data_IF_172515424767
#
_entry.id   IF_172515424767
#
_cell.length_a   1.000
_cell.length_b   1.000
_cell.length_c   1.000
_cell.angle_alpha   90.00
_cell.angle_beta   90.00
_cell.angle_gamma   90.00
#
_symmetry.space_group_name_H-M   'P 1'
#
loop_
_entity.id
_entity.type
_entity.pdbx_description
1 polymer ?
#
# COMPACT_ATOMS: atom_id res chain seq x y z
N UNK A 1 4.70 -15.07 9.90
CA UNK A 1 3.62 -14.28 10.34
C UNK A 1 4.69 -12.52 9.68
N UNK A 2 3.75 -11.95 8.56
CA UNK A 2 4.41 -10.39 8.11
C UNK A 2 4.78 -9.52 9.03
N UNK A 3 5.72 -9.86 9.36
CA UNK A 3 6.14 -8.71 10.09
C UNK A 3 6.41 -7.24 10.56
N UNK A 4 6.91 -7.36 9.12
CA UNK A 4 7.42 -5.55 8.73
C UNK A 4 6.13 -4.83 8.63
N UNK A 5 5.11 -5.12 7.50
CA UNK A 5 3.82 -4.06 7.07
C UNK A 5 2.88 -3.85 7.73
N UNK A 6 2.70 -4.59 8.65
CA UNK A 6 2.10 -4.52 9.87
C UNK A 6 2.45 -3.67 11.05
N UNK A 7 3.74 -3.59 11.32
CA UNK A 7 4.24 -2.24 11.73
C UNK A 7 4.11 -1.16 10.95
N UNK A 8 4.23 -1.03 9.72
CA UNK A 8 3.92 0.49 8.88
C UNK A 8 2.53 0.55 8.78
N UNK A 9 1.78 -0.14 8.78
CA UNK A 9 0.28 -0.37 9.04
C UNK A 9 -0.10 0.11 10.52
N UNK A 10 0.16 0.20 11.44
CA UNK A 10 0.29 0.26 12.62
C UNK A 10 0.50 1.60 13.15
N UNK A 11 2.47 2.07 12.78
CA UNK A 11 2.88 3.43 12.50
C UNK A 11 1.80 4.30 11.54
N UNK A 12 1.69 3.89 10.72
CA UNK A 12 0.52 4.89 9.82
C UNK A 12 -0.92 5.58 10.89
N UNK A 13 -1.36 4.45 11.44
CA UNK A 13 -2.50 4.44 11.94
C UNK A 13 -2.28 5.16 13.12
N UNK A 14 -0.79 5.21 13.81
CA UNK A 14 -0.53 5.80 15.36
C UNK A 14 0.20 6.98 15.42
N UNK A 15 0.14 7.38 14.26
CA UNK A 15 1.09 8.75 13.51
C UNK A 15 -0.01 9.75 12.79
N UNK A 16 -1.45 9.65 12.84
CA UNK A 16 -2.17 10.19 12.30
C UNK A 16 -2.08 10.86 11.05
N UNK A 17 -1.12 11.40 10.75
CA UNK A 17 -0.69 12.18 9.42
C UNK A 17 -1.55 11.65 8.05
N UNK A 18 -2.21 12.91 7.84
CA UNK A 18 -2.83 13.38 6.71
C UNK A 18 -2.31 12.84 5.61
N UNK A 19 -0.87 12.21 5.03
CA UNK A 19 -0.04 11.82 4.29
C UNK A 19 -0.68 10.52 3.65
N UNK A 20 -1.25 9.35 4.08
CA UNK A 20 -1.74 8.42 3.88
C UNK A 20 -3.39 8.31 3.95
N UNK A 21 -4.15 9.36 4.28
CA UNK A 21 -5.32 9.57 4.39
C UNK A 21 -5.97 8.82 3.04
N UNK A 22 -6.67 8.34 2.74
CA UNK A 22 -7.32 8.04 1.16
C UNK A 22 -6.35 7.02 0.43
N UNK A 23 -5.39 6.69 0.89
CA UNK A 23 -4.29 5.79 0.15
C UNK A 23 -4.70 4.53 -0.05
N UNK A 24 -5.40 4.06 0.98
CA UNK A 24 -5.76 2.91 0.74
C UNK A 24 -7.09 2.82 -0.23
N UNK A 25 -8.09 3.68 -0.29
CA UNK A 25 -9.45 4.29 -1.39
C UNK A 25 -8.59 4.34 -2.65
N UNK A 26 -7.49 4.98 -2.78
CA UNK A 26 -6.67 5.29 -4.10
C UNK A 26 -6.15 3.74 -4.62
N UNK A 27 -5.28 2.80 -3.73
CA UNK A 27 -5.67 0.98 -4.09
C UNK A 27 -6.64 0.80 -4.22
N UNK A 28 -8.05 0.91 -3.96
CA UNK A 28 -9.17 -0.51 -4.25
C UNK A 28 -9.66 0.89 -5.46
N UNK A 29 -9.64 1.53 -5.42
CA UNK A 29 -10.00 2.34 -6.90
C UNK A 29 -9.50 2.23 -7.85
N UNK A 30 -8.05 2.35 -7.91
CA UNK A 30 -7.42 1.85 -9.25
C UNK A 30 -6.69 0.75 -9.93
N UNK A 31 -6.32 0.20 -8.60
CA UNK A 31 -5.99 -1.58 -8.49
C UNK A 31 -6.61 -2.42 -8.09
N UNK A 32 -7.24 -2.70 -7.47
CA UNK A 32 -7.79 -3.79 -6.97
C UNK A 32 -9.31 -4.28 -7.85
N UNK A 33 -10.13 -2.73 -7.83
CA UNK A 33 -11.58 -3.20 -8.68
C UNK A 33 -11.97 -4.20 -7.63
N UNK A 34 -12.04 -4.46 -6.78
CA UNK A 34 -13.01 -5.61 -5.67
C UNK A 34 -12.62 -4.74 -4.24
N UNK A 35 -13.93 -5.04 -3.79
CA UNK A 35 -13.75 -5.08 -2.21
C UNK A 35 -13.44 -5.54 -1.40
N UNK A 36 -12.17 -5.04 -0.85
CA UNK A 36 -11.50 -6.15 0.13
C UNK A 36 -11.42 -5.43 1.78
N UNK A 37 -11.33 -6.46 2.65
CA UNK A 37 -11.38 -6.23 4.17
C UNK A 37 -9.92 -5.51 4.85
N UNK A 38 -9.20 -5.90 3.73
CA UNK A 38 -7.60 -5.32 4.09
C UNK A 38 -7.21 -4.14 4.31
N UNK A 39 -5.75 -3.82 5.05
CA UNK A 39 -5.81 -2.39 5.53
C UNK A 39 -5.17 -2.53 4.42
N UNK A 40 -4.20 -1.32 3.40
CA UNK A 40 -3.52 -0.75 2.42
C UNK A 40 -2.24 -1.95 2.23
N UNK A 41 -1.85 -2.05 3.40
CA UNK A 41 -0.33 -3.26 3.62
C UNK A 41 -0.85 -4.59 2.70
N UNK A 42 -2.11 -5.24 3.43
CA UNK A 42 -2.40 -6.28 2.70
C UNK A 42 -3.26 -6.43 1.45
N UNK A 43 -3.60 -5.29 0.95
CA UNK A 43 -3.50 -4.51 -0.50
C UNK A 43 -2.41 -4.71 -1.35
N UNK A 44 -1.59 -4.33 -0.86
CA UNK A 44 -0.10 -3.83 -1.74
C UNK A 44 0.18 -5.45 -1.86
N UNK A 45 0.55 -6.39 -0.69
CA UNK A 45 0.69 -7.63 -0.72
C UNK A 45 -0.04 -8.42 -1.51
N UNK A 46 -1.29 -8.09 -1.75
CA UNK A 46 -2.34 -8.89 -2.94
C UNK A 46 -1.69 -8.54 -4.35
N UNK A 47 -1.36 -7.08 -4.46
CA UNK A 47 -0.90 -6.20 -6.00
C UNK A 47 0.61 -6.83 -6.18
N UNK A 48 1.66 -7.09 -5.04
CA UNK A 48 2.94 -7.15 -5.24
C UNK A 48 2.55 -8.88 -5.47
N UNK A 49 2.47 -9.69 -4.83
CA UNK A 49 2.13 -11.37 -4.91
C UNK A 49 0.87 -11.98 -4.73
N UNK A 50 0.18 -11.85 -6.07
CA UNK A 50 -1.32 -12.42 -5.89
C UNK A 50 -1.60 -13.65 -5.96
N UNK A 51 -0.56 -14.62 -6.12
CA UNK A 51 -0.47 -15.79 -5.72
C UNK A 51 0.20 -16.43 -4.34
N UNK A 52 0.58 -15.27 -3.42
CA UNK A 52 0.91 -15.54 -2.34
C UNK A 52 -0.09 -15.99 -1.18
N UNK A 53 -0.11 -17.28 -0.27
CA UNK A 53 -0.85 -17.68 0.28
C UNK A 53 0.03 -16.78 1.77
N UNK A 54 -0.74 -15.91 2.30
CA UNK A 54 -0.85 -15.01 3.41
C UNK A 54 0.11 -15.88 4.26
N UNK A 55 -0.37 -17.27 4.44
CA UNK A 55 -0.07 -18.36 5.57
C UNK A 55 1.00 -18.40 5.65
N UNK A 56 2.00 -18.05 5.00
CA UNK A 56 3.89 -18.66 4.44
C UNK A 56 4.43 -17.69 4.56
N UNK A 57 5.66 -17.26 5.61
CA UNK A 57 6.82 -16.25 5.06
C UNK A 57 7.04 -16.00 4.14
N UNK A 58 7.54 -15.13 3.89
CA UNK A 58 8.27 -14.50 2.43
C UNK A 58 9.46 -14.88 2.59
N UNK A 59 9.99 -15.34 1.17
CA UNK A 59 11.09 -15.19 1.06
C UNK A 59 11.91 -13.80 1.17
N UNK A 60 13.19 -13.66 0.54
CA UNK A 60 13.93 -12.63 0.86
C UNK A 60 13.93 -11.75 -0.54
N UNK A 61 13.56 -12.35 -1.65
CA UNK A 61 13.23 -11.80 -3.27
C UNK A 61 11.70 -11.84 -2.88
N UNK A 62 10.65 -12.22 -2.50
CA UNK A 62 9.52 -11.80 -2.51
C UNK A 62 9.32 -10.28 -1.49
N UNK A 63 10.23 -10.03 -0.21
CA UNK A 63 9.81 -9.41 0.51
C UNK A 63 10.87 -7.86 -0.39
N UNK A 64 11.51 -8.04 -1.25
CA UNK A 64 12.70 -7.50 -1.88
C UNK A 64 11.32 -6.17 -3.37
N UNK A 65 10.64 -7.84 -3.85
CA UNK A 65 9.85 -7.26 -4.54
C UNK A 65 8.56 -6.71 -4.24
N UNK A 66 8.34 -6.80 -2.93
CA UNK A 66 7.29 -6.38 -2.00
C UNK A 66 7.55 -4.92 -1.73
N UNK A 67 8.42 -4.65 -1.43
CA UNK A 67 9.02 -3.06 -0.84
C UNK A 67 9.10 -2.30 -2.22
N UNK A 68 9.66 -3.41 -3.26
CA UNK A 68 9.78 -2.17 -4.90
C UNK A 68 7.88 -1.87 -4.99
N UNK A 69 7.34 -2.69 -5.10
CA UNK A 69 5.71 -2.39 -5.41
C UNK A 69 4.96 -1.37 -4.24
N UNK A 70 5.64 -1.25 -2.94
CA UNK A 70 5.30 -0.50 -1.99
C UNK A 70 5.93 0.69 -2.65
N UNK A 71 6.67 0.96 -2.76
CA UNK A 71 7.83 2.58 -2.76
C UNK A 71 7.14 2.80 -4.58
N UNK A 72 6.99 1.96 -5.56
CA UNK A 72 6.18 2.65 -6.64
C UNK A 72 4.75 3.02 -6.76
N UNK A 73 3.54 2.59 -5.93
CA UNK A 73 2.59 2.88 -5.31
C UNK A 73 2.65 4.41 -5.15
N UNK A 74 3.60 4.64 -3.81
CA UNK A 74 3.78 5.45 -2.50
C UNK A 74 4.28 7.03 -3.80
N UNK A 75 5.22 6.36 -4.40
CA UNK A 75 5.90 7.86 -5.02
C UNK A 75 4.23 8.18 -6.52
N UNK A 76 3.32 7.02 -6.92
CA UNK A 76 2.18 7.43 -8.40
C UNK A 76 1.35 8.08 -7.17
N UNK A 77 0.69 7.93 -5.80
CA UNK A 77 0.39 7.96 -5.18
C UNK A 77 0.59 9.57 -4.73
N UNK A 78 1.52 9.91 -4.80
CA UNK A 78 2.02 11.54 -4.05
C UNK A 78 2.14 12.26 -5.25
N UNK A 79 2.65 11.74 -6.37
CA UNK A 79 2.99 12.56 -7.86
C UNK A 79 1.23 13.01 -8.09
N UNK A 80 0.30 11.93 -7.81
CA UNK A 80 -1.17 12.62 -8.04
C UNK A 80 -1.91 13.61 -7.40
N UNK A 81 -1.73 13.54 -5.85
CA UNK A 81 -1.40 14.14 -4.76
C UNK A 81 -1.16 15.80 -4.84
N UNK A 82 0.11 15.61 -5.86
CA UNK A 82 1.16 16.97 -5.93
C UNK A 82 0.25 17.57 -7.10
N UNK A 83 0.02 16.81 -8.48
CA UNK A 83 -0.78 17.42 -9.46
C UNK A 83 -2.18 17.81 -9.18
N UNK A 84 -2.88 16.83 -8.41
CA UNK A 84 -4.24 17.47 -7.87
C UNK A 84 -3.92 19.02 -6.74
N UNK A 85 -3.12 19.25 -6.29
CA UNK A 85 -2.60 19.95 -5.29
C UNK A 85 -1.68 21.50 -6.41
N UNK A 86 -1.65 21.03 -7.62
CA UNK A 86 -0.86 22.44 -8.35
C UNK A 86 -2.23 22.86 -8.83
N UNK A 87 -3.16 22.32 -9.40
CA UNK A 87 -4.25 23.09 -10.11
C UNK A 87 -5.44 24.60 -9.13
N UNK A 88 -4.42 25.42 -9.28
CA UNK A 88 -5.94 26.64 -8.37
C UNK A 88 -7.08 26.54 -9.76
N UNK A 89 -8.23 26.63 -8.79
CA UNK A 89 -9.38 26.96 -9.20
C UNK A 89 -9.43 28.56 -9.51
#
# INVERSE_FOLDING_TARGET
MTCFLDGYDYAARRSGGRGLEGFRDWLLADHLRRQSSFGWSGLIAQIALPEWDFVTDLTPEQETHLLDVLFDLLDRYFAECEASAELPL
#
